data_IF_863095438618
#
_entry.id   IF_863095438618
#
_cell.length_a   1.000
_cell.length_b   1.000
_cell.length_c   1.000
_cell.angle_alpha   90.00
_cell.angle_beta   90.00
_cell.angle_gamma   90.00
#
_symmetry.space_group_name_H-M   'P 1'
#
loop_
_entity.id
_entity.type
_entity.pdbx_description
1 polymer ?
#
# COMPACT_ATOMS: atom_id res chain seq x y z
N UNK A 1 -5.71 0.83 -19.95
CA UNK A 1 -4.17 0.38 -19.91
C UNK A 1 -3.76 1.09 -19.45
N UNK A 2 -2.37 0.83 -19.09
CA UNK A 2 -1.56 2.35 -18.22
C UNK A 2 0.00 1.81 -18.84
N UNK A 3 0.74 2.93 -18.98
CA UNK A 3 2.03 2.58 -18.92
C UNK A 3 2.60 3.60 -17.98
N UNK A 4 3.55 3.16 -17.47
CA UNK A 4 4.55 3.17 -16.02
C UNK A 4 5.83 3.28 -16.48
N UNK A 5 6.53 4.54 -15.89
CA UNK A 5 8.07 4.54 -15.75
C UNK A 5 8.25 3.37 -14.61
N UNK A 6 9.62 2.63 -15.25
CA UNK A 6 10.02 1.75 -13.91
C UNK A 6 11.66 2.34 -14.33
N UNK A 7 12.08 2.27 -12.72
CA UNK A 7 13.78 2.49 -12.99
C UNK A 7 13.90 2.83 -11.83
N UNK A 8 15.55 2.67 -11.27
CA UNK A 8 16.17 2.68 -10.04
C UNK A 8 15.63 4.27 -9.51
N UNK A 9 16.06 4.10 -8.29
CA UNK A 9 15.48 5.68 -7.36
C UNK A 9 16.44 6.87 -7.57
N UNK A 10 15.46 7.91 -8.46
CA UNK A 10 16.36 9.16 -8.54
C UNK A 10 16.88 9.62 -9.96
N UNK A 11 16.64 8.25 -10.52
CA UNK A 11 17.01 8.89 -12.46
C UNK A 11 15.83 9.41 -13.21
N UNK A 12 14.99 10.17 -12.18
CA UNK A 12 13.44 11.20 -12.59
C UNK A 12 12.92 10.95 -13.37
N UNK A 13 12.41 9.97 -12.94
CA UNK A 13 10.74 9.09 -13.47
C UNK A 13 9.79 9.87 -13.13
N UNK A 14 9.57 10.61 -11.81
CA UNK A 14 8.31 11.68 -12.01
C UNK A 14 8.49 13.20 -12.70
N UNK A 15 9.87 13.47 -13.23
CA UNK A 15 10.32 14.72 -14.27
C UNK A 15 10.00 13.70 -15.54
N UNK A 16 10.28 12.79 -15.99
CA UNK A 16 9.64 11.93 -17.29
C UNK A 16 8.17 12.25 -17.47
N UNK A 17 7.50 11.94 -16.23
CA UNK A 17 6.21 11.84 -16.16
C UNK A 17 5.44 13.16 -16.39
N UNK A 18 6.46 14.20 -15.96
CA UNK A 18 5.82 15.63 -16.05
C UNK A 18 6.24 16.04 -17.29
N UNK A 19 6.84 16.23 -17.92
CA UNK A 19 7.67 16.25 -19.32
C UNK A 19 7.29 15.91 -20.13
N UNK A 20 6.40 14.55 -19.90
CA UNK A 20 5.20 13.76 -20.95
C UNK A 20 3.80 14.33 -20.42
N UNK A 21 3.44 15.16 -19.73
CA UNK A 21 2.12 15.69 -19.34
C UNK A 21 2.62 17.01 -19.50
N UNK A 22 3.51 18.12 -20.09
CA UNK A 22 3.76 18.88 -20.55
C UNK A 22 4.19 19.51 -21.79
N UNK A 23 3.46 20.65 -22.27
CA UNK A 23 3.44 20.88 -23.79
C UNK A 23 4.81 22.28 -23.73
N UNK A 24 5.08 22.14 -24.86
CA UNK A 24 5.81 23.62 -24.91
C UNK A 24 6.20 24.84 -24.29
N UNK A 25 4.55 25.17 -24.43
CA UNK A 25 3.86 26.24 -24.29
C UNK A 25 3.39 26.56 -22.85
N UNK A 26 3.42 24.95 -22.59
CA UNK A 26 2.37 24.89 -20.76
C UNK A 26 3.45 23.82 -20.08
N UNK A 27 3.74 24.05 -19.40
CA UNK A 27 4.15 23.49 -17.89
C UNK A 27 2.98 22.52 -17.48
N UNK A 28 3.28 21.28 -17.06
CA UNK A 28 2.35 20.34 -16.28
C UNK A 28 1.79 21.05 -15.32
N UNK A 29 0.66 21.28 -14.51
CA UNK A 29 0.18 21.57 -13.46
C UNK A 29 -1.09 20.92 -13.18
N UNK A 30 -1.35 20.91 -11.62
CA UNK A 30 -2.44 20.10 -11.43
C UNK A 30 -3.51 21.04 -10.47
N UNK A 31 -4.53 21.16 -11.29
CA UNK A 31 -5.48 22.81 -10.76
C UNK A 31 -6.30 22.14 -9.81
N UNK A 32 -6.45 22.27 -9.25
CA UNK A 32 -7.31 22.47 -7.91
C UNK A 32 -7.88 23.56 -6.83
N UNK A 33 -9.11 23.57 -6.78
CA UNK A 33 -9.95 24.81 -6.72
C UNK A 33 -9.52 26.40 -6.97
N UNK A 34 -9.46 26.11 -8.57
CA UNK A 34 -9.13 27.30 -9.18
C UNK A 34 -7.03 27.70 -9.46
N UNK A 35 -6.93 27.01 -8.30
CA UNK A 35 -5.39 27.38 -8.03
C UNK A 35 -4.59 26.48 -8.93
N UNK A 36 -3.42 26.61 -9.48
CA UNK A 36 -2.50 25.65 -10.43
C UNK A 36 -1.18 25.36 -9.03
N UNK A 37 -1.19 24.01 -9.75
CA UNK A 37 0.20 23.38 -8.77
C UNK A 37 1.20 22.28 -9.88
N UNK A 38 2.17 22.67 -9.47
CA UNK A 38 3.06 21.88 -10.41
C UNK A 38 3.56 20.64 -9.50
N UNK A 39 3.16 19.51 -10.10
CA UNK A 39 3.67 17.96 -9.33
C UNK A 39 5.02 17.79 -9.10
N UNK A 40 5.90 18.82 -9.70
CA UNK A 40 7.51 18.16 -9.36
C UNK A 40 7.79 19.50 -7.91
N UNK A 41 7.15 20.76 -8.19
CA UNK A 41 7.56 21.44 -6.68
C UNK A 41 6.66 21.48 -5.86
N UNK A 42 5.01 21.66 -5.91
CA UNK A 42 4.01 21.36 -4.98
C UNK A 42 3.85 20.13 -4.36
N UNK A 43 3.73 18.75 -5.16
CA UNK A 43 3.34 17.98 -4.22
C UNK A 43 4.24 16.95 -4.40
N UNK A 44 4.82 16.66 -5.49
CA UNK A 44 6.64 15.34 -5.05
C UNK A 44 7.54 15.66 -4.39
N UNK A 45 7.70 14.52 -3.32
CA UNK A 45 8.84 14.79 -2.12
C UNK A 45 9.98 15.71 -2.95
N UNK A 46 10.43 16.36 -2.38
CA UNK A 46 12.17 16.57 -2.98
C UNK A 46 12.57 16.01 -2.06
N UNK A 47 13.74 15.61 -3.33
CA UNK A 47 14.89 14.63 -2.68
C UNK A 47 15.54 15.60 -1.76
N UNK A 48 15.80 14.74 -0.28
CA UNK A 48 16.28 15.09 0.58
C UNK A 48 17.89 15.30 0.40
N UNK A 49 18.98 15.76 0.95
CA UNK A 49 20.34 16.06 0.92
C UNK A 49 21.07 15.15 0.69
N UNK A 50 20.41 13.34 0.80
CA UNK A 50 20.75 12.26 0.79
C UNK A 50 20.58 12.05 -0.76
N UNK A 51 21.35 12.01 -1.88
CA UNK A 51 20.69 11.66 -2.77
C UNK A 51 20.82 10.03 -3.04
N UNK A 52 20.56 9.40 -2.57
CA UNK A 52 20.88 7.81 -1.93
C UNK A 52 19.14 7.27 -1.54
N UNK A 53 18.44 8.30 -1.21
CA UNK A 53 16.87 7.68 -0.97
C UNK A 53 16.28 8.12 -1.61
N UNK A 54 15.30 7.20 -1.66
CA UNK A 54 14.14 7.28 -2.35
C UNK A 54 12.82 8.43 -1.40
N UNK A 55 12.58 9.47 -2.95
CA UNK A 55 11.50 10.60 -1.32
C UNK A 55 10.07 10.15 -1.77
N UNK A 56 9.66 8.77 -2.89
CA UNK A 56 8.56 8.93 -3.05
C UNK A 56 7.89 7.42 -2.53
N UNK A 57 7.05 7.10 -2.01
CA UNK A 57 6.88 6.10 -1.09
C UNK A 57 5.68 5.37 -1.85
N UNK A 58 4.62 6.03 -2.67
CA UNK A 58 3.17 5.50 -2.98
C UNK A 58 3.58 5.83 -4.65
N UNK A 59 2.42 4.69 -5.55
CA UNK A 59 2.39 4.25 -7.40
C UNK A 59 1.32 6.04 -7.17
N UNK A 60 2.05 7.15 -8.28
CA UNK A 60 0.53 8.01 -8.61
C UNK A 60 0.45 7.46 -9.93
N UNK A 61 -1.04 7.88 -10.03
CA UNK A 61 -1.46 7.98 -11.69
C UNK A 61 -2.09 8.96 -11.75
N UNK A 62 -1.70 9.47 -13.49
CA UNK A 62 -2.71 10.77 -13.84
C UNK A 62 -3.30 10.02 -15.07
N UNK A 63 -4.94 9.99 -14.86
CA UNK A 63 -6.16 9.67 -15.59
C UNK A 63 -6.29 10.94 -16.28
N UNK A 64 -6.86 10.49 -17.44
CA UNK A 64 -8.09 12.12 -17.93
C UNK A 64 -9.59 11.85 -17.04
N UNK A 65 -9.55 12.80 -16.41
CA UNK A 65 -11.20 12.88 -15.95
C UNK A 65 -12.60 12.92 -16.58
N UNK A 66 -13.23 11.57 -16.27
CA UNK A 66 -14.34 11.40 -17.05
C UNK A 66 -15.46 11.93 -17.04
N UNK A 67 -15.40 13.39 -16.14
CA UNK A 67 -16.45 14.27 -16.45
C UNK A 67 -17.26 14.42 -14.97
N UNK A 68 -17.67 15.68 -14.84
CA UNK A 68 -18.27 15.57 -13.10
C UNK A 68 -18.00 14.86 -11.79
N UNK A 69 -17.13 14.84 -11.30
CA UNK A 69 -16.36 14.32 -10.28
C UNK A 69 -16.64 15.65 -9.12
N UNK A 70 -17.80 15.56 -8.19
CA UNK A 70 -18.40 15.54 -7.11
C UNK A 70 -17.01 15.90 -6.20
N UNK A 71 -16.17 15.01 -6.49
CA UNK A 71 -15.19 15.45 -5.46
C UNK A 71 -13.70 15.94 -5.62
N UNK A 72 -14.35 17.40 -6.50
CA UNK A 72 -12.90 18.03 -7.43
C UNK A 72 -11.63 18.30 -6.28
N UNK A 73 -12.14 19.07 -4.81
CA UNK A 73 -11.06 19.50 -3.98
C UNK A 73 -10.73 18.00 -3.38
N UNK A 74 -10.38 16.79 -4.15
CA UNK A 74 -10.06 15.96 -2.87
C UNK A 74 -8.91 15.01 -4.20
N UNK A 75 -8.67 13.85 -3.69
CA UNK A 75 -7.82 13.05 -4.16
C UNK A 75 -8.30 11.23 -4.42
N UNK A 76 -8.37 10.93 -5.51
CA UNK A 76 -8.67 9.45 -5.03
C UNK A 76 -7.47 8.71 -4.77
N UNK A 77 -7.41 7.96 -3.30
CA UNK A 77 -6.57 6.95 -3.20
C UNK A 77 -7.06 5.88 -3.43
N UNK A 78 -6.17 4.65 -3.24
CA UNK A 78 -7.20 3.17 -3.94
C UNK A 78 -5.78 2.39 -2.59
N UNK A 79 -6.54 1.78 -1.73
CA UNK A 79 -5.95 1.30 -0.58
C UNK A 79 -5.37 -0.17 -0.79
N UNK A 80 -4.25 -0.85 -0.40
CA UNK A 80 -4.43 -2.49 -0.79
C UNK A 80 -5.68 -3.10 -0.34
N UNK A 81 -5.82 -4.37 -0.76
CA UNK A 81 -6.23 -5.49 -0.16
C UNK A 81 -5.99 -5.84 1.09
N UNK A 82 -6.98 -6.79 2.05
CA UNK A 82 -6.57 -7.66 2.50
C UNK A 82 -4.92 -8.85 2.66
N UNK A 83 -5.90 -9.46 1.39
CA UNK A 83 -5.28 -9.99 0.46
C UNK A 83 -3.78 -9.68 0.24
N UNK A 84 -3.51 -8.43 -0.58
CA UNK A 84 -2.22 -7.30 -0.66
C UNK A 84 -1.56 -7.61 0.37
N UNK A 85 -1.77 -6.76 1.59
CA UNK A 85 -1.46 -7.09 2.77
C UNK A 85 -0.62 -8.32 3.02
N UNK A 86 -1.33 -9.09 3.33
CA UNK A 86 -0.75 -10.41 3.57
C UNK A 86 0.53 -11.05 2.91
N UNK A 87 -0.32 -10.59 1.63
CA UNK A 87 1.02 -11.26 0.05
C UNK A 87 2.40 -10.16 0.33
N UNK A 88 2.41 -9.32 0.86
CA UNK A 88 3.16 -8.07 1.08
C UNK A 88 4.09 -8.65 2.42
N UNK A 89 3.73 -8.98 3.22
CA UNK A 89 4.03 -9.67 4.57
C UNK A 89 4.52 -10.67 4.41
N UNK A 90 3.92 -11.72 4.02
CA UNK A 90 4.29 -13.57 3.60
C UNK A 90 5.81 -12.90 2.69
N UNK A 91 5.92 -12.47 1.10
CA UNK A 91 7.16 -11.69 0.81
C UNK A 91 8.17 -10.73 1.19
N UNK A 92 8.00 -10.31 1.99
CA UNK A 92 8.79 -9.61 2.72
C UNK A 92 9.47 -10.52 3.89
N UNK A 93 8.97 -11.27 4.34
CA UNK A 93 9.30 -12.66 5.29
C UNK A 93 10.37 -13.47 4.81
N UNK A 94 10.11 -13.93 3.39
CA UNK A 94 10.95 -14.61 2.41
C UNK A 94 12.13 -14.04 2.10
N UNK A 95 11.87 -13.00 1.63
CA UNK A 95 12.91 -12.13 0.56
C UNK A 95 13.75 -11.31 1.56
N UNK A 96 13.19 -10.59 2.31
CA UNK A 96 14.12 -9.25 3.00
C UNK A 96 14.21 -9.57 4.30
N UNK A 97 13.77 -10.50 5.27
CA UNK A 97 14.58 -10.83 6.37
C UNK A 97 15.65 -12.09 6.33
N UNK A 98 16.60 -12.25 6.92
CA UNK A 98 17.17 -13.34 7.34
C UNK A 98 16.44 -14.29 8.15
N UNK A 99 16.13 -15.46 7.71
CA UNK A 99 15.56 -16.24 8.52
C UNK A 99 16.73 -16.97 8.92
N UNK A 100 16.58 -17.29 10.45
CA UNK A 100 17.23 -18.70 11.35
C UNK A 100 16.35 -20.08 10.78
N UNK A 101 16.81 -20.71 9.95
CA UNK A 101 16.09 -22.31 9.60
C UNK A 101 15.79 -22.83 10.82
N UNK A 102 16.54 -22.75 11.83
CA UNK A 102 16.40 -23.85 13.07
C UNK A 102 15.36 -23.33 13.66
N UNK A 103 14.39 -21.82 13.56
CA UNK A 103 13.30 -21.53 13.65
C UNK A 103 11.97 -21.43 12.70
N UNK A 104 12.45 -22.36 11.68
CA UNK A 104 11.45 -22.55 10.63
C UNK A 104 10.06 -23.10 11.19
N UNK A 105 8.98 -23.11 10.86
CA UNK A 105 8.10 -24.03 11.39
C UNK A 105 7.71 -24.75 9.81
N UNK A 106 7.38 -26.14 10.71
CA UNK A 106 7.48 -27.46 9.61
C UNK A 106 5.96 -27.61 9.20
N UNK A 107 5.70 -28.04 8.49
CA UNK A 107 3.98 -28.22 7.77
C UNK A 107 3.51 -29.09 9.47
N UNK A 108 4.32 -30.31 10.11
CA UNK A 108 3.72 -30.41 11.44
C UNK A 108 3.06 -29.58 12.33
N UNK A 109 4.05 -28.56 12.18
CA UNK A 109 3.91 -27.38 13.16
C UNK A 109 2.63 -26.47 13.17
N UNK A 110 2.17 -26.23 11.40
CA UNK A 110 1.23 -25.34 11.05
C UNK A 110 0.20 -26.08 11.27
N UNK A 111 0.04 -27.31 10.75
CA UNK A 111 -1.18 -28.46 10.94
C UNK A 111 -1.95 -28.04 12.30
N UNK A 112 -1.37 -28.51 13.31
CA UNK A 112 -0.79 -28.56 14.50
C UNK A 112 -1.80 -27.50 15.25
N UNK A 113 -1.38 -25.76 15.07
CA UNK A 113 -1.50 -24.75 14.87
C UNK A 113 -2.53 -24.13 14.78
N UNK A 114 -3.13 -24.79 13.55
CA UNK A 114 -4.75 -24.84 12.63
C UNK A 114 -5.61 -26.06 13.05
N UNK A 115 -4.90 -26.67 13.84
CA UNK A 115 -5.95 -27.47 14.66
C UNK A 115 -6.58 -26.97 15.67
N UNK A 116 -5.32 -26.74 16.70
CA UNK A 116 -5.25 -25.91 18.55
C UNK A 116 -6.31 -24.57 17.64
N UNK A 117 -6.48 -23.94 16.63
CA UNK A 117 -7.30 -22.76 16.50
C UNK A 117 -9.02 -23.02 16.30
N UNK A 118 -9.14 -24.52 16.11
CA UNK A 118 -10.80 -24.95 15.66
C UNK A 118 -11.57 -24.26 16.49
N UNK A 119 -11.51 -23.79 18.30
CA UNK A 119 -12.46 -22.96 18.01
C UNK A 119 -12.48 -21.37 17.76
N UNK A 120 -11.92 -20.77 16.87
CA UNK A 120 -12.20 -19.97 16.49
C UNK A 120 -13.21 -19.47 15.23
N UNK A 121 -13.42 -20.46 14.80
CA UNK A 121 -14.84 -20.14 13.66
C UNK A 121 -15.40 -21.68 14.09
N UNK A 122 -15.56 -22.41 15.37
CA UNK A 122 -16.90 -23.14 15.95
C UNK A 122 -18.29 -22.70 15.77
N UNK A 123 -18.29 -21.48 16.07
CA UNK A 123 -19.74 -20.73 15.51
C UNK A 123 -20.64 -20.73 13.84
N UNK A 124 -19.54 -21.00 12.83
CA UNK A 124 -20.00 -21.29 11.99
C UNK A 124 -21.18 -19.88 11.51
N UNK A 125 -21.02 -18.51 11.84
CA UNK A 125 -21.70 -17.85 11.74
C UNK A 125 -20.97 -16.71 10.70
N UNK A 126 -21.18 -16.11 9.34
CA UNK A 126 -20.44 -15.02 8.38
C UNK A 126 -19.98 -14.02 9.72
N UNK A 127 -18.83 -14.08 9.54
CA UNK A 127 -18.39 -12.13 10.73
C UNK A 127 -17.93 -11.22 9.84
N UNK A 128 -17.56 -11.58 8.94
CA UNK A 128 -17.03 -10.58 7.49
C UNK A 128 -16.71 -11.12 6.38
N UNK A 129 -16.66 -10.04 5.38
CA UNK A 129 -16.43 -10.20 3.95
C UNK A 129 -15.37 -10.16 3.14
N UNK A 130 -14.84 -9.19 4.03
CA UNK A 130 -13.19 -9.08 3.32
C UNK A 130 -12.47 -9.18 2.94
N UNK A 131 -11.99 -11.04 3.57
CA UNK A 131 -11.72 -12.30 2.66
C UNK A 131 -12.71 -13.78 2.86
N UNK A 132 -12.08 -14.27 1.70
CA UNK A 132 -13.05 -15.28 1.51
C UNK A 132 -12.92 -16.62 0.71
N UNK A 133 -12.98 -17.61 0.54
CA UNK A 133 -12.45 -18.62 0.37
C UNK A 133 -11.30 -19.04 -1.06
N UNK A 134 -11.78 -18.05 -1.71
CA UNK A 134 -10.92 -17.85 -2.73
C UNK A 134 -9.99 -16.87 -2.96
N UNK A 135 -10.11 -16.15 -1.98
CA UNK A 135 -8.88 -14.93 -1.15
C UNK A 135 -7.50 -16.26 -0.82
N UNK A 136 -8.20 -17.27 0.05
CA UNK A 136 -7.10 -18.12 0.61
C UNK A 136 -6.47 -18.78 -0.01
N UNK A 137 -6.85 -19.02 -1.45
CA UNK A 137 -7.04 -20.23 -2.27
C UNK A 137 -5.76 -19.66 -3.21
N UNK A 138 -5.85 -18.17 -3.42
CA UNK A 138 -5.03 -17.00 -4.21
C UNK A 138 -3.88 -16.91 -3.09
N UNK A 139 -4.05 -16.79 -1.89
CA UNK A 139 -2.84 -16.51 -1.20
C UNK A 139 -2.24 -17.57 -0.99
N UNK A 140 -2.81 -18.61 -1.51
CA UNK A 140 -1.85 -19.74 -0.85
C UNK A 140 -0.61 -20.65 -2.05
N UNK A 141 -1.63 -20.11 -3.84
CA UNK A 141 -1.08 -20.32 -4.61
C UNK A 141 -0.07 -19.31 -5.62
N UNK A 142 0.09 -17.75 -4.65
CA UNK A 142 0.69 -17.21 -4.85
C UNK A 142 2.36 -17.52 -3.66
N UNK A 143 2.08 -17.98 -2.43
CA UNK A 143 3.35 -18.44 -1.67
C UNK A 143 3.48 -19.78 -2.58
N UNK A 144 3.07 -20.34 -3.43
CA UNK A 144 3.66 -21.90 -4.00
C UNK A 144 4.39 -21.43 -4.78
N UNK A 145 3.62 -20.85 -5.62
CA UNK A 145 4.42 -20.23 -6.86
C UNK A 145 5.42 -19.54 -7.41
N UNK A 146 5.36 -18.10 -6.26
CA UNK A 146 6.29 -17.20 -6.24
C UNK A 146 7.38 -17.46 -5.00
N UNK A 147 6.67 -17.32 -3.96
CA UNK A 147 7.96 -17.84 -2.73
C UNK A 147 8.83 -19.59 -3.10
N UNK A 148 7.72 -20.03 -3.47
CA UNK A 148 7.94 -21.67 -3.72
C UNK A 148 9.06 -22.03 -2.57
N UNK A 149 9.98 -22.85 -2.74
CA UNK A 149 10.83 -23.68 -2.05
C UNK A 149 10.94 -22.95 -0.29
N UNK A 150 11.20 -21.86 -0.69
CA UNK A 150 11.67 -20.95 1.02
C UNK A 150 10.25 -21.17 1.52
N UNK A 151 9.31 -21.57 0.97
CA UNK A 151 7.45 -21.75 2.07
C UNK A 151 7.69 -22.95 2.35
N UNK A 152 8.38 -24.07 1.89
CA UNK A 152 8.47 -25.45 2.02
C UNK A 152 7.04 -26.02 3.10
N UNK A 153 7.38 -25.35 4.40
CA UNK A 153 6.16 -25.64 5.13
C UNK A 153 4.75 -25.25 5.58
N UNK A 154 5.07 -24.36 4.88
CA UNK A 154 3.37 -23.65 4.19
C UNK A 154 2.88 -24.73 2.95
N UNK A 155 3.70 -24.71 2.24
CA UNK A 155 3.51 -25.47 0.89
C UNK A 155 2.95 -27.06 1.44
N UNK A 156 3.77 -27.59 2.01
CA UNK A 156 3.02 -28.99 2.60
C UNK A 156 1.96 -29.07 3.32
N UNK A 157 1.79 -27.93 4.12
CA UNK A 157 0.48 -28.04 5.51
C UNK A 157 -0.27 -28.16 4.40
N UNK A 158 -1.83 -28.46 5.54
CA UNK A 158 -2.80 -28.23 5.35
C UNK A 158 -3.55 -26.72 5.20
N UNK A 159 -3.00 -26.04 5.35
CA UNK A 159 -3.28 -24.25 5.40
C UNK A 159 -4.40 -24.12 4.85
N UNK A 160 -4.34 -24.37 3.68
CA UNK A 160 -5.28 -23.71 3.06
C UNK A 160 -6.70 -24.67 2.80
N UNK A 161 -6.67 -26.07 2.64
CA UNK A 161 -7.73 -26.81 3.40
C UNK A 161 -8.51 -26.43 4.33
N UNK A 162 -7.54 -26.42 5.54
CA UNK A 162 -8.62 -25.65 6.88
C UNK A 162 -8.71 -24.65 7.02
N UNK A 163 -8.30 -23.88 6.23
CA UNK A 163 -8.54 -21.91 6.72
C UNK A 163 -9.49 -21.30 5.58
N UNK A 164 -9.57 -21.74 4.34
CA UNK A 164 -10.39 -21.33 3.36
C UNK A 164 -12.00 -21.73 3.63
N UNK A 165 -11.94 -22.70 3.89
CA UNK A 165 -13.51 -23.31 3.90
C UNK A 165 -14.12 -22.53 5.34
N UNK A 166 -13.59 -21.61 6.41
CA UNK A 166 -13.91 -21.81 7.35
C UNK A 166 -13.28 -19.42 7.89
N UNK A 167 -12.74 -19.58 6.56
CA UNK A 167 -11.94 -17.83 7.29
C UNK A 167 -13.33 -16.84 7.29
N UNK A 168 -14.27 -16.82 6.76
CA UNK A 168 -15.42 -16.40 6.58
C UNK A 168 -16.07 -16.38 7.93
N UNK A 169 -15.83 -17.26 8.79
CA UNK A 169 -16.54 -17.29 10.49
C UNK A 169 -15.48 -16.60 11.34
N UNK A 170 -14.21 -16.27 11.11
CA UNK A 170 -13.11 -15.66 11.71
C UNK A 170 -13.24 -14.16 11.66
N UNK A 171 -13.46 -13.71 12.41
CA UNK A 171 -13.36 -12.16 13.24
C UNK A 171 -11.83 -11.90 12.85
N UNK A 172 -11.80 -10.06 12.59
CA UNK A 172 -10.26 -9.83 11.74
C UNK A 172 -9.68 -9.38 12.95
N UNK A 173 -10.21 -9.66 14.04
CA UNK A 173 -8.58 -9.30 15.60
C UNK A 173 -8.40 -10.60 15.52
N UNK A 174 -8.93 -11.90 14.90
CA UNK A 174 -8.40 -13.41 15.33
C UNK A 174 -7.51 -13.67 13.68
N UNK A 175 -7.29 -12.90 12.84
CA UNK A 175 -6.85 -12.85 11.86
C UNK A 175 -4.91 -13.39 11.58
N UNK A 176 -4.30 -12.24 12.93
CA UNK A 176 -3.34 -12.80 13.10
C UNK A 176 -2.54 -14.14 13.39
N UNK A 177 -4.02 -14.54 14.06
CA UNK A 177 -2.86 -16.15 14.62
C UNK A 177 -3.23 -17.15 13.56
N UNK A 178 -3.80 -16.59 12.33
CA UNK A 178 -3.90 -17.31 11.30
C UNK A 178 -2.77 -17.33 10.29
N UNK A 179 -3.10 -16.13 9.77
CA UNK A 179 -1.89 -15.72 8.76
C UNK A 179 -0.34 -15.12 9.35
N UNK A 180 -0.39 -14.93 10.87
CA UNK A 180 1.06 -15.26 10.85
C UNK A 180 1.84 -16.76 10.53
N UNK A 181 1.34 -17.53 10.44
CA UNK A 181 1.57 -18.65 10.47
C UNK A 181 2.74 -18.69 8.75
N UNK A 182 2.03 -17.83 8.03
CA UNK A 182 2.46 -17.41 6.40
C UNK A 182 3.99 -16.77 6.65
N UNK A 183 3.87 -16.18 7.65
CA UNK A 183 5.61 -15.39 8.01
C UNK A 183 6.53 -16.24 9.28
N UNK A 184 5.96 -17.23 9.52
CA UNK A 184 6.36 -18.03 10.81
C UNK A 184 6.51 -17.56 11.90
N UNK A 185 5.10 -17.03 12.26
CA UNK A 185 4.81 -16.21 13.87
C UNK A 185 6.14 -15.19 14.03
N UNK A 186 6.69 -14.65 12.53
CA UNK A 186 7.35 -13.18 13.56
C UNK A 186 6.74 -12.33 13.76
N UNK A 187 7.11 -11.94 15.72
CA UNK A 187 6.41 -10.96 16.07
C UNK A 187 6.46 -9.84 15.75
N UNK A 188 7.24 -8.92 15.07
CA UNK A 188 7.23 -7.99 14.60
C UNK A 188 6.04 -8.11 13.22
N UNK A 189 5.84 -8.62 11.96
CA UNK A 189 5.58 -8.74 11.31
C UNK A 189 4.09 -8.72 11.61
N UNK A 190 3.68 -9.80 12.71
CA UNK A 190 2.54 -10.60 12.88
C UNK A 190 1.76 -8.93 13.74
N UNK A 191 2.98 -7.89 14.58
CA UNK A 191 2.24 -6.86 14.88
C UNK A 191 1.79 -6.01 14.17
N UNK A 192 2.70 -5.79 12.76
CA UNK A 192 2.56 -4.88 11.90
C UNK A 192 1.06 -5.18 10.97
N UNK A 193 1.03 -6.35 11.00
CA UNK A 193 -0.63 -6.61 10.47
C UNK A 193 -1.46 -6.53 10.98
N UNK A 194 -1.33 -6.64 12.16
CA UNK A 194 -2.55 -6.10 13.68
C UNK A 194 -2.67 -4.57 13.46
N UNK A 195 -1.84 -3.97 13.08
CA UNK A 195 -1.72 -2.61 13.45
C UNK A 195 -2.98 -2.26 11.76
N UNK A 196 -1.76 -2.65 10.66
CA UNK A 196 -2.33 -2.42 9.46
C UNK A 196 -4.30 -2.84 9.28
N UNK A 197 -4.57 -3.93 10.08
CA UNK A 197 -5.66 -4.62 9.69
C UNK A 197 -6.63 -3.50 10.86
N UNK A 198 -6.20 -3.29 11.96
CA UNK A 198 -7.31 -1.97 12.91
C UNK A 198 -7.07 -1.18 12.33
N UNK A 199 -6.02 -0.26 11.73
CA UNK A 199 -6.30 1.05 10.98
C UNK A 199 -6.91 0.84 9.88
N UNK A 200 -6.94 -0.32 9.01
CA UNK A 200 -8.13 -0.29 7.61
C UNK A 200 -9.72 -0.46 8.16
N UNK A 201 -9.85 -1.49 9.29
CA UNK A 201 -11.06 -0.82 9.87
C UNK A 201 -11.71 0.08 10.07
N UNK A 202 -10.86 1.21 10.19
CA UNK A 202 -11.55 2.24 10.82
C UNK A 202 -12.27 3.43 9.42
N UNK A 203 -11.40 2.77 8.53
CA UNK A 203 -12.06 3.05 6.51
C UNK A 203 -12.90 1.93 6.21
N UNK A 204 -13.74 1.63 7.00
CA UNK A 204 -14.56 0.07 6.78
C UNK A 204 -13.96 -1.11 5.94
N UNK A 205 -12.95 -0.96 5.61
CA UNK A 205 -12.10 -1.86 4.40
C UNK A 205 -12.43 -0.97 3.15
N UNK A 206 -12.47 -0.19 3.06
CA UNK A 206 -13.15 0.40 1.53
C UNK A 206 -11.56 0.35 0.69
N UNK A 207 -11.90 0.04 -0.33
CA UNK A 207 -10.68 -0.24 -1.29
C UNK A 207 -10.41 1.47 -1.86
N UNK A 208 -11.54 2.03 -2.31
CA UNK A 208 -11.47 3.41 -2.64
C UNK A 208 -11.86 4.42 -1.72
N UNK A 209 -10.62 5.43 -1.13
CA UNK A 209 -11.51 6.76 -0.58
C UNK A 209 -10.83 8.04 -0.75
N UNK A 210 -11.43 8.72 -0.33
CA UNK A 210 -10.97 10.12 -0.68
C UNK A 210 -10.30 11.13 0.46
N UNK A 211 -9.39 11.67 0.02
CA UNK A 211 -8.33 12.77 1.01
C UNK A 211 -8.57 14.38 0.23
N UNK A 212 -8.69 15.26 1.13
CA UNK A 212 -8.50 16.90 0.67
C UNK A 212 -7.23 16.82 0.14
N UNK A 213 -7.33 17.42 -1.12
CA UNK A 213 -6.10 17.69 -2.00
C UNK A 213 -4.58 18.34 -1.43
N UNK A 214 -5.03 19.11 0.13
CA UNK A 214 -3.83 19.97 0.62
C UNK A 214 -3.09 18.91 1.61
N UNK A 215 -3.37 17.71 1.56
CA UNK A 215 -2.79 16.37 2.06
C UNK A 215 -1.99 15.89 1.16
N UNK A 216 -2.07 16.22 -0.29
CA UNK A 216 -0.67 15.72 -1.27
C UNK A 216 -0.15 16.79 -1.22
N UNK A 217 -0.18 18.13 -0.63
CA UNK A 217 0.83 19.22 -0.99
C UNK A 217 2.17 19.28 -0.25
N UNK A 218 3.80 20.00 -1.02
CA UNK A 218 4.66 19.96 -0.33
C UNK A 218 4.82 20.14 1.31
N UNK A 219 4.11 21.88 1.23
CA UNK A 219 3.76 22.46 2.13
C UNK A 219 3.03 22.17 3.41
N UNK A 220 1.99 21.22 2.94
CA UNK A 220 1.36 20.38 4.44
C UNK A 220 2.00 19.16 4.91
N UNK A 221 3.16 18.47 4.50
CA UNK A 221 3.89 17.63 4.48
C UNK A 221 3.12 16.16 3.36
N UNK A 222 3.48 16.39 2.23
CA UNK A 222 2.75 15.88 1.21
C UNK A 222 2.74 14.23 1.98
N UNK A 223 1.14 13.31 1.23
CA UNK A 223 1.73 11.96 1.97
C UNK A 223 2.58 11.04 0.89
N UNK A 224 3.18 11.59 -0.24
CA UNK A 224 3.97 10.91 -1.12
C UNK A 224 4.66 10.62 -0.46
N UNK A 225 5.65 11.17 0.67
CA UNK A 225 6.75 10.96 1.40
C UNK A 225 6.95 9.73 2.05
N UNK A 226 7.74 9.03 1.23
CA UNK A 226 8.45 7.62 2.24
C UNK A 226 8.93 7.35 3.38
N UNK A 227 9.25 8.73 4.43
CA UNK A 227 9.42 8.56 5.41
C UNK A 227 7.59 8.32 6.74
N UNK A 228 7.02 8.67 5.70
CA UNK A 228 5.92 8.34 6.82
C UNK A 228 5.68 6.55 7.23
N UNK A 229 6.15 6.15 6.28
CA UNK A 229 6.16 4.60 6.39
C UNK A 229 6.70 4.09 7.93
N UNK A 230 8.15 4.52 8.13
CA UNK A 230 8.89 4.58 9.49
C UNK A 230 8.02 5.06 10.43
N UNK A 231 6.76 5.56 10.74
CA UNK A 231 6.12 6.07 11.65
C UNK A 231 5.26 4.67 11.90
N UNK A 232 4.56 4.42 11.25
CA UNK A 232 4.21 3.14 11.20
C UNK A 232 5.03 1.64 12.43
N UNK A 233 6.29 1.58 11.98
CA UNK A 233 6.87 1.07 13.11
C UNK A 233 7.17 1.82 14.08
N UNK A 234 6.65 2.63 14.71
CA UNK A 234 7.38 3.67 15.88
C UNK A 234 8.65 4.88 15.82
N UNK A 235 9.11 4.64 14.22
CA UNK A 235 9.71 5.74 14.47
C UNK A 235 9.62 6.87 14.53
N UNK A 236 9.91 7.98 15.24
CA UNK A 236 9.39 9.15 14.88
C UNK A 236 10.83 9.85 14.35
N UNK A 237 10.05 10.63 13.26
CA UNK A 237 10.49 11.32 12.20
C UNK A 237 10.12 12.62 12.38
N UNK A 238 11.14 13.51 12.05
CA UNK A 238 10.68 15.09 12.31
C UNK A 238 10.30 15.60 11.03
N UNK A 239 9.10 16.00 11.89
CA UNK A 239 7.48 16.23 10.67
C UNK A 239 7.68 18.12 10.83
N UNK A 240 8.62 18.77 11.82
CA UNK A 240 8.90 20.23 11.47
C UNK A 240 7.56 20.96 11.27
N UNK A 241 6.77 21.35 10.12
CA UNK A 241 5.26 22.13 10.44
C UNK A 241 4.26 21.04 9.74
N UNK A 242 4.88 19.93 8.96
CA UNK A 242 4.13 18.76 8.26
C UNK A 242 2.88 18.76 9.21
N UNK A 243 1.65 18.89 8.38
CA UNK A 243 0.31 18.42 8.71
C UNK A 243 0.26 16.67 8.98
N UNK A 244 -0.06 15.77 9.82
CA UNK A 244 0.47 14.41 10.45
C UNK A 244 -1.11 13.66 10.13
N UNK A 245 -2.04 14.61 10.08
CA UNK A 245 -3.57 14.13 9.66
C UNK A 245 -4.15 14.37 9.04
N UNK A 246 -5.08 13.62 8.15
CA UNK A 246 -5.86 13.93 7.25
C UNK A 246 -7.46 13.58 7.76
N UNK A 247 -8.20 14.16 6.83
CA UNK A 247 -9.29 13.33 7.09
C UNK A 247 -9.91 12.56 5.88
N UNK A 248 -10.85 11.33 6.15
CA UNK A 248 -10.81 10.35 4.90
C UNK A 248 -12.21 10.07 4.88
N UNK A 249 -12.53 10.31 3.53
CA UNK A 249 -13.84 10.48 3.00
C UNK A 249 -14.23 9.21 1.98
N UNK A 250 -15.42 8.92 1.89
CA UNK A 250 -16.11 8.04 1.15
C UNK A 250 -16.57 8.81 -0.33
N UNK A 251 -16.54 7.97 -1.37
CA UNK A 251 -17.04 8.47 -2.76
C UNK A 251 -18.63 9.27 -2.78
N UNK A 252 -19.02 9.68 -1.81
CA UNK A 252 -20.26 10.41 -1.64
C UNK A 252 -19.82 11.44 -0.73
N UNK A 253 -18.95 11.56 -0.39
CA UNK A 253 -18.29 12.79 0.80
C UNK A 253 -18.38 12.54 1.54
N UNK A 254 -19.04 11.57 2.72
CA UNK A 254 -18.67 11.54 4.07
C UNK A 254 -18.23 11.37 4.40
N UNK A 255 -16.96 12.04 5.39
CA UNK A 255 -16.67 10.90 6.72
C UNK A 255 -16.09 9.79 6.76
N UNK A 256 -15.23 8.80 6.73
CA UNK A 256 -15.19 7.49 7.21
C UNK A 256 -14.16 7.62 8.10
N UNK A 257 -13.17 8.75 8.27
CA UNK A 257 -12.66 8.86 9.42
C UNK A 257 -11.97 10.22 9.99
N UNK A 258 -11.88 10.89 10.91
CA UNK A 258 -11.21 12.17 11.38
C UNK A 258 -9.82 12.00 11.90
N UNK A 259 -8.83 12.84 11.44
CA UNK A 259 -7.82 12.85 12.17
C UNK A 259 -6.81 11.27 11.88
N UNK A 260 -7.32 10.80 10.87
CA UNK A 260 -6.35 9.79 10.31
C UNK A 260 -4.85 10.06 10.05
N UNK A 261 -3.81 9.35 10.90
CA UNK A 261 -2.51 9.83 10.76
C UNK A 261 -1.91 9.27 9.69
N UNK A 262 -1.05 9.94 8.61
CA UNK A 262 -0.25 9.82 7.28
C UNK A 262 0.55 9.17 7.26
N UNK A 263 0.76 8.52 8.43
CA UNK A 263 1.71 6.95 8.52
C UNK A 263 1.14 5.70 8.02
N UNK A 264 0.00 5.69 9.19
CA UNK A 264 -0.72 4.49 8.75
C UNK A 264 -1.75 5.02 7.54
N UNK A 265 -1.90 5.91 6.83
CA UNK A 265 -2.48 5.46 5.34
C UNK A 265 -2.04 5.90 4.38
N UNK A 266 -0.63 6.07 4.33
CA UNK A 266 0.49 5.60 3.45
C UNK A 266 1.02 4.37 3.43
N UNK A 267 0.71 3.43 4.33
CA UNK A 267 1.30 1.83 4.58
C UNK A 267 0.20 1.25 4.01
N UNK A 268 -1.02 2.05 4.37
CA UNK A 268 -2.62 1.24 3.23
C UNK A 268 -2.94 1.71 1.95
N UNK A 269 -1.86 2.06 1.28
CA UNK A 269 -2.15 3.25 0.12
C UNK A 269 -1.70 2.05 -1.06
N UNK A 270 -2.29 1.70 -1.76
CA UNK A 270 -1.53 1.02 -3.15
C UNK A 270 -1.27 2.28 -4.52
N UNK A 271 -2.28 2.79 -4.41
CA UNK A 271 -2.27 4.11 -5.74
C UNK A 271 -3.05 5.09 -5.24
N UNK A 272 -1.89 6.46 -5.38
CA UNK A 272 -2.94 7.89 -5.87
C UNK A 272 -3.05 8.29 -6.94
N UNK A 273 -4.24 8.54 -7.10
CA UNK A 273 -4.88 8.99 -8.74
C UNK A 273 -5.06 10.20 -8.91
N UNK A 274 -4.13 11.68 -9.65
CA UNK A 274 -4.89 12.66 -9.76
C UNK A 274 -5.48 12.86 -11.32
N UNK A 275 -6.92 13.12 -11.44
CA UNK A 275 -7.74 13.40 -12.47
C UNK A 275 -7.20 14.39 -13.12
N UNK A 276 -6.79 14.51 -14.27
CA UNK A 276 -6.55 15.78 -15.11
C UNK A 276 -7.25 16.25 -16.29
N UNK A 277 -7.99 17.26 -16.08
CA UNK A 277 -8.55 17.83 -17.16
C UNK A 277 -8.59 17.59 -19.00
N UNK A 278 -9.88 17.34 -19.55
CA UNK A 278 -9.83 17.08 -20.58
C UNK A 278 -8.95 17.41 -21.73
N UNK A 279 -8.94 18.98 -21.46
CA UNK A 279 -7.48 19.97 -22.15
C UNK A 279 -6.29 19.48 -22.28
N UNK A 280 -6.01 18.58 -21.36
CA UNK A 280 -4.41 18.10 -21.07
C UNK A 280 -4.31 17.06 -22.60
N UNK A 281 -5.14 16.40 -22.66
CA UNK A 281 -5.64 15.66 -23.77
C UNK A 281 -5.18 16.16 -25.63
N UNK A 282 -5.77 17.33 -25.45
CA UNK A 282 -5.66 17.76 -26.52
C UNK A 282 -4.56 18.27 -27.35
N UNK A 283 -3.55 18.08 -26.62
CA UNK A 283 -2.07 17.97 -27.25
C UNK A 283 -1.17 16.33 -27.35
N UNK A 284 -2.05 15.69 -26.28
CA UNK A 284 -1.72 14.20 -26.09
C UNK A 284 -2.47 13.06 -26.23
N UNK A 285 -3.01 13.20 -27.24
CA UNK A 285 -4.06 11.99 -27.53
C UNK A 285 -3.71 10.56 -27.30
N UNK A 286 -2.77 10.36 -26.49
CA UNK A 286 -2.40 8.94 -25.90
C UNK A 286 -3.27 8.97 -24.84
N UNK A 287 -3.40 10.30 -24.39
CA UNK A 287 -3.70 10.35 -22.99
C UNK A 287 -5.47 9.30 -22.93
N UNK A 288 -6.09 9.65 -24.04
CA UNK A 288 -7.51 9.11 -24.47
C UNK A 288 -7.55 7.12 -24.47
N UNK A 289 -6.31 6.86 -24.45
CA UNK A 289 -6.31 5.86 -24.34
C UNK A 289 -5.12 4.58 -23.24
N UNK A 290 -4.58 5.59 -22.56
CA UNK A 290 -3.74 4.82 -21.53
C UNK A 290 -3.84 5.92 -20.29
N UNK A 291 -3.52 5.44 -19.28
CA UNK A 291 -2.85 6.56 -18.04
C UNK A 291 -1.32 6.30 -17.53
N UNK A 292 -0.86 7.32 -17.32
CA UNK A 292 0.60 7.37 -16.70
C UNK A 292 0.55 6.84 -15.27
N UNK A 293 1.37 6.12 -14.97
CA UNK A 293 2.00 5.72 -13.80
C UNK A 293 3.20 6.00 -13.14
N UNK A 294 3.73 6.81 -12.18
CA UNK A 294 4.78 6.92 -11.76
C UNK A 294 5.09 5.99 -10.55
N UNK A 295 5.88 5.48 -10.80
CA UNK A 295 6.39 4.33 -9.58
C UNK A 295 7.03 4.66 -8.82
N UNK A 296 7.59 4.46 -7.40
CA UNK A 296 8.44 4.57 -6.35
C UNK A 296 10.19 4.00 -6.99
N UNK A 297 11.23 4.43 -6.83
CA UNK A 297 12.45 3.94 -7.25
C UNK A 297 12.65 2.28 -7.12
N UNK A 298 12.89 1.48 -8.35
CA UNK A 298 13.32 0.08 -7.99
C UNK A 298 14.31 -0.12 -7.20
N UNK A 299 14.92 -1.18 -6.39
CA UNK A 299 15.88 -0.82 -6.05
C UNK A 299 16.12 -0.33 -4.65
N UNK A 300 15.50 0.42 -4.23
CA UNK A 300 15.23 0.56 -2.57
C UNK A 300 15.51 -0.49 -1.64
N UNK A 301 14.96 -1.74 -2.32
CA UNK A 301 15.06 -2.79 -1.18
C UNK A 301 17.06 -3.16 -1.37
N UNK A 302 18.06 -2.74 -2.21
CA UNK A 302 19.29 -3.29 -1.86
C UNK A 302 20.42 -2.43 -0.73
N UNK A 303 19.60 -1.11 -0.33
CA UNK A 303 20.42 -0.43 -0.10
C UNK A 303 20.06 -0.45 1.80
N UNK A 304 19.46 -0.93 2.19
CA UNK A 304 18.98 -1.52 3.87
C UNK A 304 19.38 -2.84 4.07
N UNK A 305 20.52 -3.09 4.00
CA UNK A 305 20.95 -4.43 4.27
C UNK A 305 21.01 -5.01 5.88
N UNK A 306 20.98 -4.33 6.53
CA UNK A 306 20.57 -5.01 8.19
C UNK A 306 19.03 -4.87 8.62
N UNK A 307 18.75 -6.39 8.55
CA UNK A 307 17.81 -5.98 9.96
C UNK A 307 16.77 -5.54 10.77
N UNK A 308 16.38 -4.61 10.10
CA UNK A 308 14.84 -3.78 10.36
C UNK A 308 13.65 -4.12 10.00
N UNK A 309 12.87 -4.34 10.58
CA UNK A 309 11.62 -4.51 9.62
C UNK A 309 10.78 -2.79 9.68
N UNK A 310 11.61 -1.49 9.98
CA UNK A 310 11.18 -0.49 9.47
C UNK A 310 12.02 -0.20 8.17
N UNK A 311 12.35 -1.37 7.84
CA UNK A 311 13.19 -1.37 6.07
C UNK A 311 11.99 -2.42 5.60
N UNK A 312 10.71 -2.69 5.33
CA UNK A 312 9.98 -3.39 5.31
C UNK A 312 9.10 -3.22 4.49
N UNK A 313 8.19 -1.91 5.15
CA UNK A 313 7.47 -1.20 4.44
C UNK A 313 7.70 -0.24 3.20
N UNK A 314 8.67 0.16 3.33
CA UNK A 314 9.38 0.86 2.38
C UNK A 314 10.11 -0.33 0.82
N UNK A 315 9.96 -1.42 0.97
CA UNK A 315 10.38 -2.63 0.15
C UNK A 315 9.31 -2.93 -0.43
N UNK A 316 8.40 -3.06 0.25
CA UNK A 316 6.81 -3.65 0.00
C UNK A 316 5.83 -2.73 -1.74
N UNK A 317 6.60 -1.83 -1.45
CA UNK A 317 6.05 -0.59 -2.90
C UNK A 317 6.89 -1.24 -3.99
#
# INVERSE_FOLDING_TARGET
>A
CSAAAYGESQVGKSYLMSSLLSSPNSPFVITNAGKSYSFIDDINPSGGNNAKIESTGVITRFTLSQGCSTMSDFVKVRNLSVVDIILLLADSYYNDIKINQDSVLRYDDINKALEDMNGLWASKIVVQNEIDEDDVKDITDYIHDVIGNAAAGVNQSNFCKIVAPVIQYVSYDKWVNIFSLLWNRNSELSHLFSVLINEYKKLNFQTDIYIPFAAVLREKGTLLKIEWLDTVCGVQIDTGHDEIYADIYDSNGNILAHDFHKGNLSALIAELTFELPPSVADDRKFLHKLDLLDFPGARSREKYKEQDIHTVLPKIL
#
